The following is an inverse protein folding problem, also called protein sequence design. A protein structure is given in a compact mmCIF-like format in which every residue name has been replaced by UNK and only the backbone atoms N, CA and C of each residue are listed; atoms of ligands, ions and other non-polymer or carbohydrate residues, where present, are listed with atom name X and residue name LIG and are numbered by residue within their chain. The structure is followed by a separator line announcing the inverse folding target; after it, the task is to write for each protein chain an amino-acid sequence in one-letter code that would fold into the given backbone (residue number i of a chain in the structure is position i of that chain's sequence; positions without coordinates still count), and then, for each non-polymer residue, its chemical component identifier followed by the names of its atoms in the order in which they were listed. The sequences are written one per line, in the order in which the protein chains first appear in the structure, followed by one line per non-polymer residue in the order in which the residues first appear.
data_IF_271310598234
#
_entry.id   IF_271310598234
#
_cell.length_a   1.000
_cell.length_b   1.000
_cell.length_c   1.000
_cell.angle_alpha   90.00
_cell.angle_beta   90.00
_cell.angle_gamma   90.00
#
_symmetry.space_group_name_H-M   'P 1'
#
loop_
_entity.id
_entity.type
_entity.pdbx_description
1 polymer ?
#
# COMPACT_ATOMS: atom_id res chain seq x y z
N UNK A 1 -15.44 -14.66 3.08
CA UNK A 1 -14.36 -15.90 3.37
C UNK A 1 -13.70 -15.39 4.92
N UNK A 2 -12.94 -15.94 5.64
CA UNK A 2 -12.47 -14.98 7.21
C UNK A 2 -11.20 -14.41 7.24
N UNK A 3 -10.28 -14.00 7.36
CA UNK A 3 -9.27 -14.08 8.20
C UNK A 3 -8.88 -14.41 9.15
N UNK A 4 -7.31 -15.00 9.22
CA UNK A 4 -7.53 -15.26 10.85
C UNK A 4 -6.22 -14.51 11.33
N UNK A 5 -5.98 -13.70 12.50
CA UNK A 5 -4.76 -13.13 13.09
C UNK A 5 -3.64 -14.04 13.04
N UNK A 6 -2.76 -13.38 12.42
CA UNK A 6 -1.33 -14.07 12.65
C UNK A 6 -0.18 -13.58 13.54
N UNK A 7 -0.63 -12.51 14.07
CA UNK A 7 0.60 -11.74 14.92
C UNK A 7 -0.53 -11.16 16.40
N UNK A 8 -0.02 -11.10 17.35
CA UNK A 8 -0.41 -9.63 17.88
C UNK A 8 -0.53 -8.79 17.32
N UNK A 9 -0.96 -7.40 18.19
CA UNK A 9 -0.98 -6.51 17.39
C UNK A 9 0.35 -5.46 17.85
N UNK A 10 1.27 -5.59 16.49
CA UNK A 10 2.29 -5.25 16.70
C UNK A 10 3.10 -4.18 16.32
N UNK A 11 1.97 -3.51 15.74
CA UNK A 11 1.95 -1.93 15.12
C UNK A 11 1.02 -0.66 15.50
N UNK A 12 1.09 0.23 15.50
CA UNK A 12 0.51 1.16 16.07
C UNK A 12 0.07 1.99 14.27
N UNK A 13 0.11 1.84 13.26
CA UNK A 13 -0.36 2.23 12.01
C UNK A 13 0.38 0.98 10.90
N UNK A 14 -0.16 0.22 10.92
CA UNK A 14 0.78 -0.88 9.95
C UNK A 14 -0.23 -0.56 8.75
N UNK A 15 0.97 -0.54 7.46
CA UNK A 15 0.71 0.17 6.21
C UNK A 15 1.32 -0.65 5.10
N UNK A 16 1.03 -0.85 3.81
CA UNK A 16 2.05 -1.14 2.92
C UNK A 16 2.98 -2.56 3.26
N UNK A 17 2.26 -3.43 3.05
CA UNK A 17 2.71 -4.90 3.86
C UNK A 17 2.77 -5.16 2.07
N UNK A 18 4.44 -6.01 1.81
CA UNK A 18 4.58 -6.33 0.78
C UNK A 18 5.18 -7.97 1.07
N UNK A 19 4.88 -8.45 0.05
CA UNK A 19 5.78 -9.95 0.22
C UNK A 19 6.60 -10.06 -0.89
N UNK A 20 7.85 -10.29 -1.19
CA UNK A 20 8.79 -10.85 -1.90
C UNK A 20 10.03 -11.50 -1.45
N UNK A 21 10.33 -12.44 -2.75
CA UNK A 21 11.83 -13.54 -2.00
C UNK A 21 12.60 -12.90 -2.22
N UNK A 22 13.00 -11.61 -2.36
CA UNK A 22 14.08 -11.07 -2.79
C UNK A 22 14.87 -10.72 -1.38
N UNK A 23 13.45 -10.50 -0.21
CA UNK A 23 14.13 -10.19 0.97
C UNK A 23 13.65 -11.54 1.69
N UNK A 24 13.02 -12.63 1.29
CA UNK A 24 12.55 -13.34 1.76
C UNK A 24 11.25 -13.77 2.85
N UNK A 25 10.42 -12.70 2.42
CA UNK A 25 8.94 -12.69 2.89
C UNK A 25 8.25 -11.33 2.42
N UNK A 26 7.74 -11.43 3.53
CA UNK A 26 6.74 -10.17 4.09
C UNK A 26 7.76 -9.36 4.86
N UNK A 27 7.26 -7.96 4.22
CA UNK A 27 7.95 -6.50 4.97
C UNK A 27 6.45 -6.09 5.19
N UNK A 28 6.62 -4.68 6.20
CA UNK A 28 5.69 -3.69 6.09
C UNK A 28 6.31 -2.73 6.97
N UNK A 29 4.88 -1.50 7.07
CA UNK A 29 5.28 -0.35 8.00
C UNK A 29 4.74 -0.06 9.28
N UNK A 30 5.40 0.21 10.29
CA UNK A 30 4.59 0.93 11.48
C UNK A 30 4.70 2.68 10.93
N UNK A 31 3.53 2.96 10.38
CA UNK A 31 3.83 4.24 10.04
C UNK A 31 4.44 5.46 10.82
N UNK A 32 3.90 5.51 11.44
CA UNK A 32 4.29 6.51 12.93
C UNK A 32 5.18 6.71 13.88
N UNK A 33 5.88 5.29 13.64
CA UNK A 33 6.90 4.77 14.26
C UNK A 33 8.34 4.93 13.61
N UNK A 34 7.71 5.26 12.36
CA UNK A 34 8.97 5.16 11.34
C UNK A 34 9.87 3.78 11.11
N UNK A 35 9.20 2.58 11.46
CA UNK A 35 9.47 1.34 11.21
C UNK A 35 9.60 0.57 10.12
N UNK A 36 10.20 -0.02 9.35
CA UNK A 36 9.86 -1.29 8.55
C UNK A 36 10.41 -2.79 9.00
N UNK A 37 9.12 -3.44 9.15
CA UNK A 37 8.79 -4.60 9.86
C UNK A 37 9.01 -5.98 8.83
N UNK A 38 9.69 -6.71 9.76
CA UNK A 38 9.74 -8.25 8.67
C UNK A 38 9.54 -9.30 9.57
N UNK A 39 8.34 -10.33 8.73
CA UNK A 39 7.96 -11.34 9.11
C UNK A 39 8.78 -12.55 8.87
N UNK A 40 9.39 -13.49 9.98
CA UNK A 40 10.26 -14.87 9.43
C UNK A 40 9.64 -15.91 10.54
N UNK A 41 9.06 -16.85 10.14
CA UNK A 41 8.03 -17.77 10.83
C UNK A 41 7.09 -16.97 11.73
N UNK A 42 7.08 -17.19 13.26
CA UNK A 42 6.09 -16.37 13.83
C UNK A 42 7.47 -15.31 13.99
N UNK A 43 8.40 -14.70 14.08
CA UNK A 43 9.12 -13.53 14.44
C UNK A 43 9.40 -12.75 14.03
N UNK A 44 8.24 -11.26 14.53
CA UNK A 44 8.91 -9.95 14.21
C UNK A 44 9.73 -9.14 14.30
N UNK A 45 10.66 -8.78 13.47
CA UNK A 45 11.80 -7.92 13.52
C UNK A 45 11.30 -6.55 13.50
N UNK A 46 12.17 -5.29 13.58
CA UNK A 46 11.57 -4.16 13.21
C UNK A 46 13.16 -3.29 12.77
N UNK A 47 13.12 -2.31 11.94
CA UNK A 47 14.35 -1.25 11.58
C UNK A 47 13.92 -0.08 11.87
N UNK A 48 14.35 0.85 12.47
CA UNK A 48 14.18 2.10 12.12
C UNK A 48 14.66 3.08 11.17
N UNK A 49 14.26 3.55 10.37
CA UNK A 49 14.09 4.62 8.88
C UNK A 49 13.92 5.80 8.87
N UNK A 50 13.32 6.14 10.13
CA UNK A 50 13.02 8.16 9.98
C UNK A 50 11.46 8.40 11.04
N UNK A 51 11.28 9.61 10.98
CA UNK A 51 10.53 9.60 11.88
C UNK A 51 8.81 9.37 10.90
N UNK A 52 8.92 9.16 9.42
CA UNK A 52 7.82 8.42 9.34
C UNK A 52 8.08 7.34 7.84
N UNK A 53 7.66 5.85 7.62
CA UNK A 53 7.90 4.86 6.75
C UNK A 53 6.50 4.91 6.25
N UNK A 54 6.24 5.56 5.12
CA UNK A 54 5.19 5.79 4.63
C UNK A 54 4.66 4.72 3.50
N UNK A 55 5.79 4.07 2.36
CA UNK A 55 5.56 2.54 1.74
C UNK A 55 7.06 2.56 1.50
N UNK A 56 7.13 0.74 1.01
CA UNK A 56 8.47 0.59 0.75
C UNK A 56 8.18 -0.92 -0.70
N UNK A 57 9.42 -0.68 -1.25
CA UNK A 57 9.02 -1.40 -2.77
C UNK A 57 10.19 -2.24 -2.80
N UNK A 58 10.70 -3.73 -2.76
CA UNK A 58 11.99 -3.99 -3.27
C UNK A 58 12.61 -3.39 -4.32
N UNK A 59 13.84 -3.61 -4.71
CA UNK A 59 14.70 -2.98 -5.99
C UNK A 59 15.20 -4.11 -6.94
N UNK A 60 15.39 -3.89 -7.65
CA UNK A 60 16.27 -5.36 -9.04
C UNK A 60 17.85 -4.96 -8.73
N UNK A 61 18.05 -4.01 -7.76
CA UNK A 61 19.65 -4.75 -7.65
C UNK A 61 19.61 -4.74 -6.24
N UNK A 62 18.65 -5.06 -5.22
CA UNK A 62 18.56 -5.30 -4.04
C UNK A 62 18.71 -4.52 -2.89
N UNK A 63 17.68 -4.77 -1.79
CA UNK A 63 17.46 -3.91 -1.00
C UNK A 63 15.83 -3.53 -1.11
N UNK A 64 15.81 -2.16 -0.91
CA UNK A 64 14.46 -1.74 -0.96
C UNK A 64 14.50 0.17 -1.18
N UNK A 65 13.75 0.31 -2.01
CA UNK A 65 12.77 1.73 -2.14
C UNK A 65 12.38 2.47 -1.12
N UNK A 66 11.96 3.33 -0.25
CA UNK A 66 11.54 3.40 1.01
C UNK A 66 10.66 4.99 1.25
N UNK A 67 9.96 5.26 1.21
CA UNK A 67 9.05 6.58 1.41
C UNK A 67 9.09 6.83 2.85
N UNK A 68 9.73 7.75 2.70
CA UNK A 68 9.65 8.40 4.13
C UNK A 68 8.63 9.52 4.14
N UNK A 69 8.79 10.60 5.27
CA UNK A 69 8.21 11.83 5.79
C UNK A 69 7.99 12.74 4.63
N UNK A 70 8.77 12.98 3.97
CA UNK A 70 8.68 14.12 2.83
C UNK A 70 9.81 13.99 1.61
N UNK A 71 10.24 12.69 1.93
CA UNK A 71 11.14 12.09 0.39
C UNK A 71 10.77 10.61 0.58
N UNK A 72 12.50 10.12 -0.47
CA UNK A 72 12.70 8.88 -0.39
C UNK A 72 14.12 8.39 -0.35
N UNK A 73 14.12 7.06 0.43
CA UNK A 73 15.67 6.36 0.75
C UNK A 73 15.96 5.33 -0.25
N UNK A 74 16.67 4.70 -0.04
CA UNK A 74 17.30 3.85 -1.17
C UNK A 74 18.20 2.94 0.18
N UNK A 75 17.96 1.59 0.28
CA UNK A 75 18.40 0.54 1.15
C UNK A 75 19.11 -0.29 -0.09
N UNK A 76 20.29 -0.53 0.40
CA UNK A 76 20.88 -1.44 -0.80
C UNK A 76 20.99 -3.40 -0.32
N UNK A 77 21.50 -4.00 -1.05
CA UNK A 77 21.47 -5.59 -0.42
C UNK A 77 22.41 -5.44 0.83
N UNK A 78 23.10 -4.86 2.02
CA UNK A 78 24.17 -4.97 2.39
C UNK A 78 22.80 -4.25 3.68
N UNK A 79 21.86 -3.62 3.70
CA UNK A 79 21.17 -2.79 4.53
C UNK A 79 21.69 -1.28 4.86
N UNK A 80 22.48 -0.56 3.87
CA UNK A 80 23.11 0.71 3.95
C UNK A 80 21.75 1.54 3.25
N UNK A 81 21.16 2.28 4.16
CA UNK A 81 20.26 3.84 3.75
C UNK A 81 20.74 4.73 3.29
N UNK A 82 20.80 5.55 1.46
CA UNK A 82 21.22 6.51 1.62
C UNK A 82 19.56 7.35 0.97
N UNK A 83 19.31 8.22 1.87
CA UNK A 83 18.44 9.14 1.68
C UNK A 83 18.95 10.28 0.57
N UNK A 84 17.68 10.50 -0.59
CA UNK A 84 17.63 11.43 -1.84
C UNK A 84 17.52 13.09 -1.29
N UNK A 85 17.16 12.70 0.37
CA UNK A 85 16.54 14.31 0.47
C UNK A 85 15.07 14.67 0.73
N UNK A 86 15.14 15.18 1.55
CA UNK A 86 13.43 15.84 1.23
C UNK A 86 13.23 16.42 0.60
N UNK A 87 12.00 16.15 -0.26
CA UNK A 87 11.12 16.73 -1.31
C UNK A 87 10.80 17.88 -1.16
N UNK A 88 10.93 18.85 -1.69
CA UNK A 88 10.03 20.22 -1.44
C UNK A 88 8.56 20.08 -1.44
N UNK A 89 7.73 19.72 0.08
CA UNK A 89 6.69 18.92 -0.26
C UNK A 89 6.40 20.42 1.11
N UNK A 90 4.53 20.98 0.86
CA UNK A 90 4.02 21.70 1.44
C UNK A 90 3.99 21.96 2.80
N UNK A 91 4.32 22.52 3.53
CA UNK A 91 4.00 22.21 5.31
C UNK A 91 2.80 21.65 5.43
N UNK A 92 3.21 20.28 6.57
CA UNK A 92 2.04 19.84 7.09
C UNK A 92 1.48 18.63 5.76
N UNK A 93 2.10 18.28 4.63
CA UNK A 93 2.70 16.99 3.91
C UNK A 93 2.93 16.12 4.32
N UNK A 94 2.94 14.45 4.05
CA UNK A 94 3.53 12.89 4.07
C UNK A 94 3.02 12.09 3.03
N UNK A 95 4.48 11.81 2.76
CA UNK A 95 4.12 10.30 2.22
C UNK A 95 3.24 9.72 2.76
N UNK A 96 2.31 8.92 1.76
CA UNK A 96 1.45 7.87 2.15
C UNK A 96 1.55 6.37 1.56
N UNK A 97 0.65 6.04 0.70
CA UNK A 97 0.68 4.92 -0.21
C UNK A 97 1.60 4.80 -1.14
N UNK A 98 2.35 3.52 -1.97
CA UNK A 98 2.91 3.72 -3.04
C UNK A 98 2.95 2.20 -3.46
N UNK A 99 3.45 1.98 -4.87
CA UNK A 99 3.76 0.97 -5.66
C UNK A 99 4.42 1.26 -6.78
N UNK A 100 5.23 0.60 -7.44
CA UNK A 100 6.10 0.29 -8.63
C UNK A 100 5.32 -0.27 -9.84
N UNK A 101 5.46 0.55 -10.90
CA UNK A 101 4.68 0.66 -12.26
C UNK A 101 5.41 -0.94 -13.05
N UNK A 102 4.62 -1.30 -13.90
CA UNK A 102 5.31 -2.29 -14.59
C UNK A 102 6.69 -1.60 -15.14
N UNK A 103 6.85 -0.46 -15.10
CA UNK A 103 8.68 -0.19 -16.09
C UNK A 103 9.60 0.34 -14.63
N UNK A 104 9.41 -0.14 -13.75
CA UNK A 104 10.20 -0.18 -12.05
C UNK A 104 10.34 1.08 -11.58
N UNK A 105 9.28 2.39 -11.92
CA UNK A 105 9.23 3.52 -11.56
C UNK A 105 8.40 3.21 -10.01
N UNK A 106 8.92 4.17 -8.97
CA UNK A 106 7.90 4.05 -8.13
C UNK A 106 6.93 5.52 -7.81
N UNK A 107 5.95 4.94 -7.42
CA UNK A 107 5.05 6.48 -7.25
C UNK A 107 4.63 6.30 -5.69
N UNK A 108 4.44 7.49 -5.00
CA UNK A 108 4.17 7.44 -3.88
C UNK A 108 3.24 8.77 -3.39
N UNK A 109 2.09 8.60 -3.18
CA UNK A 109 1.36 9.42 -2.69
C UNK A 109 1.59 10.35 -1.68
N UNK A 110 1.13 11.46 -1.73
CA UNK A 110 0.91 12.10 -0.23
C UNK A 110 -0.59 12.40 0.45
N UNK A 111 -0.85 13.30 1.73
CA UNK A 111 -1.70 13.68 2.15
C UNK A 111 -1.56 14.86 3.44
N UNK A 112 -2.20 15.41 3.82
CA UNK A 112 -2.14 16.43 5.03
C UNK A 112 -2.43 16.22 6.18
N UNK A 113 -1.41 16.17 7.46
CA UNK A 113 -1.60 15.64 8.53
C UNK A 113 -3.18 16.14 9.08
N UNK A 114 -3.50 17.68 8.84
CA UNK A 114 -5.20 17.88 8.97
C UNK A 114 -6.08 17.48 7.74
N UNK A 115 -5.59 16.58 6.62
CA UNK A 115 -6.49 15.80 5.90
C UNK A 115 -7.30 16.75 4.92
N UNK A 116 -7.05 18.11 4.85
CA UNK A 116 -7.02 19.62 4.16
C UNK A 116 -7.38 18.70 2.33
N UNK A 117 -8.67 18.56 2.00
CA UNK A 117 -9.16 18.74 0.72
C UNK A 117 -8.11 19.36 -0.39
N UNK A 118 -7.55 18.46 -1.17
CA UNK A 118 -7.00 18.99 -2.60
C UNK A 118 -5.62 19.46 -2.22
N UNK A 119 -4.83 19.35 -0.90
CA UNK A 119 -3.38 19.29 -0.68
C UNK A 119 -2.85 17.82 -0.94
N UNK A 120 -3.06 17.12 -1.07
CA UNK A 120 -2.48 15.82 -1.63
C UNK A 120 -2.15 15.87 -3.45
N UNK A 121 -0.97 15.26 -3.30
CA UNK A 121 -0.35 14.85 -4.90
C UNK A 121 0.06 13.37 -5.05
N UNK A 122 0.22 12.65 -6.31
CA UNK A 122 0.90 11.71 -6.78
C UNK A 122 1.97 11.62 -7.29
N UNK A 123 3.56 11.41 -6.24
CA UNK A 123 4.22 11.81 -6.90
C UNK A 123 4.73 10.39 -7.95
N UNK A 124 6.12 10.24 -8.55
CA UNK A 124 6.82 9.45 -9.57
C UNK A 124 8.58 9.45 -9.58
N UNK A 125 8.96 8.62 -8.53
CA UNK A 125 10.27 8.31 -8.59
C UNK A 125 10.94 7.63 -9.86
N UNK A 126 11.39 8.16 -10.47
CA UNK A 126 12.40 7.28 -11.63
C UNK A 126 13.64 6.94 -11.28
N UNK A 127 14.08 5.21 -12.40
CA UNK A 127 15.43 5.09 -11.78
C UNK A 127 16.37 5.98 -11.53
N UNK A 128 16.78 7.48 -12.16
CA UNK A 128 17.83 8.03 -12.62
C UNK A 128 17.89 8.98 -11.35
N UNK A 129 16.56 9.13 -9.96
CA UNK A 129 16.04 9.40 -9.10
C UNK A 129 15.44 10.85 -9.18
N UNK A 130 14.94 11.35 -10.55
CA UNK A 130 14.22 11.89 -10.93
C UNK A 130 12.58 11.99 -10.43
N UNK A 131 12.09 13.21 -9.57
CA UNK A 131 10.72 12.89 -9.17
C UNK A 131 9.85 14.01 -9.80
N UNK A 132 8.93 13.31 -10.16
CA UNK A 132 7.64 14.21 -10.84
C UNK A 132 6.02 14.03 -10.45
N UNK A 133 5.41 15.15 -10.68
CA UNK A 133 4.30 15.19 -10.09
C UNK A 133 2.97 14.49 -11.36
N UNK A 134 2.54 13.48 -10.72
CA UNK A 134 1.63 12.89 -11.68
C UNK A 134 0.39 13.07 -11.56
N UNK A 135 -0.70 13.20 -10.37
CA UNK A 135 -2.07 13.37 -9.93
C UNK A 135 -1.79 14.57 -9.35
N UNK A 136 -2.77 15.87 -9.08
CA UNK A 136 -3.08 16.82 -8.03
C UNK A 136 -4.12 16.64 -7.81
N UNK A 137 -4.43 17.68 -6.84
CA UNK A 137 -6.07 17.64 -6.18
C UNK A 137 -6.53 16.39 -5.42
N UNK A 138 -5.63 15.85 -5.01
CA UNK A 138 -5.70 14.51 -3.97
C UNK A 138 -6.14 15.04 -2.65
N UNK A 139 -6.78 14.02 -1.97
CA UNK A 139 -6.73 14.52 -0.34
C UNK A 139 -5.98 13.13 0.38
N UNK A 140 -6.33 12.38 0.42
CA UNK A 140 -5.84 10.92 1.31
C UNK A 140 -5.02 10.28 -0.28
N UNK A 141 -4.49 10.12 -0.81
CA UNK A 141 -3.76 9.31 -2.22
C UNK A 141 -3.16 7.75 -0.97
N UNK A 142 -3.93 6.92 -1.54
CA UNK A 142 -3.75 5.86 -1.24
C UNK A 142 -3.46 4.39 -2.41
N UNK A 143 -3.95 3.31 -1.73
CA UNK A 143 -4.30 2.65 -2.99
C UNK A 143 -3.40 2.32 -4.42
N UNK A 144 -2.59 2.08 -5.02
CA UNK A 144 -2.18 2.25 -6.20
C UNK A 144 -1.53 0.54 -6.67
N UNK A 145 -2.29 -0.25 -7.54
CA UNK A 145 -1.79 -1.12 -8.51
C UNK A 145 -1.79 -1.32 -9.53
N UNK A 146 -1.10 -2.31 -10.68
CA UNK A 146 -1.40 -1.97 -12.28
C UNK A 146 -1.76 -3.59 -12.25
N UNK A 147 -2.80 -3.57 -13.06
CA UNK A 147 -3.46 -5.05 -14.12
C UNK A 147 -2.04 -5.66 -14.49
N UNK A 148 -2.69 -7.34 -14.65
CA UNK A 148 -1.73 -8.47 -14.96
C UNK A 148 -0.85 -8.11 -16.06
N UNK A 149 -1.40 -7.00 -17.08
CA UNK A 149 -0.48 -6.75 -18.19
C UNK A 149 0.48 -5.85 -18.29
N UNK A 150 -0.41 -4.84 -17.22
CA UNK A 150 0.03 -3.82 -16.66
C UNK A 150 -0.29 -2.09 -18.11
N UNK A 151 -1.45 -2.50 -18.67
CA UNK A 151 -2.39 -1.50 -19.33
C UNK A 151 -2.74 -0.75 -18.96
N UNK A 152 -3.81 -1.23 -17.80
CA UNK A 152 -4.16 -0.32 -16.49
C UNK A 152 -3.54 -0.18 -15.10
N UNK A 153 -4.17 0.69 -14.16
CA UNK A 153 -3.45 1.03 -13.21
C UNK A 153 -5.21 1.35 -12.14
N UNK A 154 -4.67 1.28 -10.91
CA UNK A 154 -6.28 0.90 -10.09
C UNK A 154 -5.36 2.03 -8.83
N UNK A 155 -6.81 3.20 -8.58
CA UNK A 155 -5.67 3.79 -7.27
C UNK A 155 -6.85 4.36 -6.83
N UNK A 156 -7.42 4.84 -5.26
CA UNK A 156 -7.84 5.53 -4.79
C UNK A 156 -7.45 6.61 -4.05
N UNK A 157 -8.07 7.66 -3.99
CA UNK A 157 -8.53 9.04 -2.78
C UNK A 157 -9.84 8.56 -1.76
N UNK A 158 -9.06 8.11 -0.72
CA UNK A 158 -9.92 7.55 0.00
C UNK A 158 -11.23 8.50 0.19
N UNK A 159 -11.15 9.44 0.67
CA UNK A 159 -12.60 10.17 1.12
C UNK A 159 -13.84 10.62 -0.09
N UNK A 160 -13.06 9.82 -1.03
CA UNK A 160 -13.97 9.58 -2.89
C UNK A 160 -14.84 8.33 -2.05
N UNK A 161 -14.52 7.56 -1.43
CA UNK A 161 -15.09 6.34 -1.54
C UNK A 161 -15.23 5.70 -2.87
N UNK A 162 -14.16 5.93 -3.73
CA UNK A 162 -14.49 5.63 -4.71
C UNK A 162 -12.94 4.89 -5.33
N UNK A 163 -13.07 3.68 -6.17
CA UNK A 163 -11.71 3.41 -6.81
C UNK A 163 -11.82 3.49 -8.36
N UNK A 164 -11.01 4.10 -8.68
CA UNK A 164 -10.42 4.61 -9.86
C UNK A 164 -9.94 3.81 -10.46
N UNK A 165 -9.71 3.86 -12.17
CA UNK A 165 -8.80 2.99 -12.90
C UNK A 165 -8.66 4.11 -14.18
N UNK A 166 -7.11 4.03 -14.66
CA UNK A 166 -6.62 5.01 -15.11
C UNK A 166 -5.71 3.95 -16.53
N UNK A 167 -6.22 4.26 -17.50
CA UNK A 167 -4.87 3.62 -18.46
C UNK A 167 -3.52 4.15 -17.95
N UNK A 168 -2.65 3.33 -18.83
CA UNK A 168 -1.09 3.53 -18.61
C UNK A 168 0.01 2.96 -19.40
N UNK A 169 0.55 3.55 -20.07
CA UNK A 169 1.32 3.45 -20.79
C UNK A 169 2.96 3.83 -20.16
N UNK A 170 4.47 3.64 -20.54
CA UNK A 170 5.17 3.79 -20.35
C UNK A 170 5.89 5.67 -20.79
N UNK A 171 5.12 6.02 -22.09
CA UNK A 171 5.64 6.99 -22.85
C UNK A 171 4.59 8.62 -21.91
N UNK A 172 3.19 8.13 -22.18
CA UNK A 172 2.39 8.95 -21.35
C UNK A 172 1.89 8.72 -19.79
N UNK A 173 2.44 7.78 -19.53
CA UNK A 173 2.14 7.35 -17.62
C UNK A 173 0.55 7.41 -17.48
N UNK A 174 0.04 7.59 -16.43
CA UNK A 174 -1.12 7.36 -16.13
C UNK A 174 -2.14 8.62 -16.78
N UNK A 175 -3.26 8.20 -17.58
CA UNK A 175 -3.88 8.78 -18.53
C UNK A 175 -5.70 8.27 -17.86
N UNK A 176 -6.50 9.41 -18.79
CA UNK A 176 -8.08 8.59 -18.34
C UNK A 176 -9.07 7.82 -17.04
N UNK A 177 -8.34 8.79 -16.20
CA UNK A 177 -8.96 8.89 -15.21
C UNK A 177 -10.53 8.75 -15.01
N UNK A 178 -11.15 7.33 -14.35
CA UNK A 178 -12.44 7.26 -14.67
C UNK A 178 -12.67 6.34 -13.33
N UNK A 179 -13.86 6.22 -12.65
CA UNK A 179 -14.43 5.55 -11.59
C UNK A 179 -14.41 3.81 -11.87
N UNK A 180 -13.77 3.26 -11.05
CA UNK A 180 -13.93 1.67 -11.33
C UNK A 180 -14.70 0.94 -10.48
N UNK A 181 -14.84 1.37 -9.59
CA UNK A 181 -15.95 0.97 -8.51
C UNK A 181 -16.33 2.42 -7.35
N UNK A 182 -17.17 1.74 -6.75
CA UNK A 182 -17.96 2.93 -5.65
C UNK A 182 -17.93 1.86 -4.56
N UNK A 183 -17.66 2.61 -3.06
CA UNK A 183 -18.13 1.87 -2.08
C UNK A 183 -18.70 2.44 -1.13
N UNK A 184 -20.05 2.25 -0.65
CA UNK A 184 -21.00 2.73 0.39
C UNK A 184 -20.04 3.11 1.62
N UNK A 185 -20.65 4.73 2.16
CA UNK A 185 -19.65 4.66 3.15
C UNK A 185 -19.95 4.59 4.61
N UNK A 186 -21.28 3.50 4.43
CA UNK A 186 -21.77 2.58 5.58
C UNK A 186 -20.49 1.28 6.00
N UNK A 187 -20.19 0.93 4.46
CA UNK A 187 -19.05 -0.23 4.47
C UNK A 187 -17.70 0.34 4.75
N UNK A 188 -17.54 1.19 4.87
CA UNK A 188 -16.10 2.18 4.80
C UNK A 188 -15.50 2.88 3.86
N UNK A 189 -14.05 2.98 3.82
CA UNK A 189 -13.52 3.59 2.34
C UNK A 189 -12.57 2.62 2.32
N UNK A 190 -12.11 2.93 0.84
CA UNK A 190 -11.11 2.62 0.41
C UNK A 190 -9.66 2.84 0.77
N UNK A 191 -8.69 1.73 1.06
CA UNK A 191 -7.35 2.77 1.70
C UNK A 191 -6.27 1.79 1.09
N UNK A 192 -5.24 1.17 0.98
CA UNK A 192 -4.64 0.02 0.39
C UNK A 192 -5.30 -1.13 -0.14
N UNK A 193 -4.77 -1.29 -1.74
CA UNK A 193 -4.98 -2.16 -2.63
C UNK A 193 -3.88 -3.04 -3.37
N UNK A 194 -4.47 -4.24 -3.98
CA UNK A 194 -3.70 -5.44 -4.72
C UNK A 194 -4.58 -5.90 -5.66
N UNK A 195 -3.42 -6.33 -7.08
CA UNK A 195 -4.45 -6.69 -7.72
C UNK A 195 -3.95 -8.53 -8.02
N UNK A 196 -4.88 -9.60 -8.40
CA UNK A 196 -4.83 -10.65 -8.23
C UNK A 196 -4.24 -10.94 -9.51
N UNK A 197 -4.00 -12.21 -10.03
CA UNK A 197 -3.51 -12.75 -11.10
C UNK A 197 -4.44 -13.48 -12.39
N UNK A 198 -5.62 -13.09 -12.04
CA UNK A 198 -6.97 -13.21 -12.83
C UNK A 198 -7.13 -11.83 -13.15
N UNK A 199 -6.67 -10.36 -12.55
CA UNK A 199 -6.93 -9.12 -12.88
C UNK A 199 -8.25 -8.65 -11.67
N UNK A 200 -8.16 -9.44 -10.54
CA UNK A 200 -9.51 -8.83 -9.71
C UNK A 200 -8.57 -8.31 -8.60
N UNK A 201 -9.39 -6.41 -8.56
CA UNK A 201 -9.04 -5.67 -7.54
C UNK A 201 -9.23 -6.36 -6.16
N UNK A 202 -8.54 -6.01 -5.06
CA UNK A 202 -8.47 -6.35 -3.21
C UNK A 202 -8.08 -5.25 -3.25
N UNK A 203 -9.02 -4.45 -2.10
CA UNK A 203 -9.32 -3.16 -1.50
C UNK A 203 -9.58 -3.38 0.06
N UNK A 204 -8.42 -2.75 0.46
CA UNK A 204 -8.90 -3.09 2.05
C UNK A 204 -10.01 -1.83 2.49
N UNK A 205 -10.87 -1.90 3.31
CA UNK A 205 -11.76 -1.22 3.84
C UNK A 205 -11.21 -0.68 5.47
N UNK A 206 -10.82 0.71 5.55
CA UNK A 206 -10.70 1.32 6.75
C UNK A 206 -12.20 1.86 7.28
N UNK A 207 -12.28 1.27 8.40
CA UNK A 207 -13.77 1.07 9.30
C UNK A 207 -14.61 0.17 8.38
N UNK A 208 -14.30 -0.27 7.55
CA UNK A 208 -14.88 -1.81 6.88
C UNK A 208 -14.97 -3.10 7.92
N UNK A 209 -13.74 -3.03 8.19
CA UNK A 209 -13.47 -4.56 8.85
C UNK A 209 -13.68 -5.61 7.69
N UNK A 210 -13.23 -5.19 6.95
CA UNK A 210 -13.15 -6.26 5.07
C UNK A 210 -12.26 -5.90 4.69
N UNK A 211 -11.60 -6.48 3.44
CA UNK A 211 -10.98 -6.16 2.39
C UNK A 211 -12.31 -7.01 1.23
N UNK A 212 -12.09 -6.04 0.41
CA UNK A 212 -13.21 -6.32 -1.04
C UNK A 212 -12.54 -6.93 -2.28
N UNK A 213 -13.01 -8.08 -2.70
CA UNK A 213 -12.90 -8.26 -4.31
C UNK A 213 -13.60 -7.51 -5.76
N UNK A 214 -13.34 -7.13 -6.32
CA UNK A 214 -13.86 -5.91 -7.48
C UNK A 214 -13.19 -7.62 -8.58
N UNK A 215 -14.25 -7.82 -9.34
CA UNK A 215 -13.85 -8.20 -11.04
C UNK A 215 -13.26 -7.41 -11.65
N UNK A 216 -12.56 -7.80 -12.92
CA UNK A 216 -11.98 -6.79 -14.19
C UNK A 216 -12.86 -5.84 -14.53
N UNK A 217 -14.25 -6.19 -14.44
CA UNK A 217 -15.68 -4.85 -15.07
C UNK A 217 -15.71 -4.15 -13.63
N UNK A 218 -15.39 -4.20 -12.45
CA UNK A 218 -15.85 -3.37 -11.55
C UNK A 218 -16.78 -3.66 -10.51
N UNK A 219 -17.34 -5.34 -10.37
CA UNK A 219 -18.04 -6.04 -9.95
C UNK A 219 -17.87 -6.47 -8.81
N UNK A 220 -18.21 -6.23 -7.80
CA UNK A 220 -17.87 -6.76 -6.42
C UNK A 220 -18.26 -8.45 -6.44
N UNK A 221 -17.01 -9.58 -6.06
CA UNK A 221 -17.26 -10.54 -6.02
C UNK A 221 -17.00 -11.73 -5.06
N UNK A 222 -16.07 -10.93 -4.31
CA UNK A 222 -15.22 -11.21 -2.96
C UNK A 222 -14.92 -10.41 -1.88
N UNK A 223 -15.36 -11.09 -0.29
CA UNK A 223 -15.17 -10.44 0.54
C UNK A 223 -14.82 -11.14 1.71
N UNK A 224 -13.43 -10.51 2.44
CA UNK A 224 -12.44 -11.31 3.57
C UNK A 224 -13.09 -10.80 4.48
N UNK A 225 -13.82 -10.66 5.18
CA UNK A 225 -14.14 -10.23 6.85
C UNK A 225 -12.79 -10.44 7.75
N UNK A 226 -12.48 -9.61 8.48
CA UNK A 226 -11.46 -9.11 9.71
C UNK A 226 -11.63 -8.94 11.09
N UNK A 227 -11.24 -9.49 11.90
CA UNK A 227 -11.68 -9.43 12.90
C UNK A 227 -11.44 -7.79 13.73
N UNK A 228 -10.32 -6.98 13.23
CA UNK A 228 -10.63 -5.70 13.09
C UNK A 228 -11.29 -4.85 12.35
N UNK A 229 -11.52 -3.38 13.17
CA UNK A 229 -12.00 -2.78 12.15
C UNK A 229 -11.59 -1.84 10.88
N UNK A 230 -10.64 -1.59 11.38
CA UNK A 230 -9.77 -0.09 10.69
C UNK A 230 -8.38 -1.27 9.92
N UNK A 231 -8.92 -1.83 8.71
CA UNK A 231 -7.97 -2.55 7.83
C UNK A 231 -7.42 -1.52 6.74
N UNK A 232 -6.22 -1.34 6.34
CA UNK A 232 -5.34 -0.51 6.22
C UNK A 232 -4.84 -0.79 4.72
N UNK A 233 -4.45 -2.18 4.97
CA UNK A 233 -3.99 -3.05 2.94
C UNK A 233 -4.00 -4.06 3.25
N UNK A 234 -3.70 -4.97 1.97
CA UNK A 234 -3.63 -5.49 1.35
C UNK A 234 -2.59 -6.32 0.45
N UNK A 235 -1.43 -7.26 0.61
CA UNK A 235 -1.07 -7.96 -0.30
C UNK A 235 -0.88 -9.51 0.10
N UNK A 236 -0.34 -9.88 -1.69
CA UNK A 236 -0.89 -11.61 -1.91
C UNK A 236 0.75 -11.90 -1.16
N UNK A 237 0.88 -13.08 -0.50
CA UNK A 237 2.02 -13.89 -0.01
C UNK A 237 1.57 -15.10 0.25
N UNK A 238 3.26 -16.03 1.19
CA UNK A 238 3.17 -17.40 0.97
C UNK A 238 3.00 -18.01 -0.01
N UNK A 239 3.13 -19.27 -0.11
CA UNK A 239 3.31 -20.10 -0.75
C UNK A 239 2.01 -19.74 -1.71
N UNK A 240 2.88 -20.40 -3.20
CA UNK A 240 2.42 -19.93 -4.50
C UNK A 240 1.01 -18.32 -4.79
N UNK A 241 2.02 -17.70 -3.76
CA UNK A 241 0.99 -16.06 -3.34
C UNK A 241 -0.31 -16.25 -3.44
N UNK A 242 -1.03 -17.52 -2.67
CA UNK A 242 -2.47 -17.18 -2.66
C UNK A 242 -2.85 -17.76 -1.03
N UNK A 243 -2.13 -16.52 -0.28
CA UNK A 243 -2.55 -16.32 0.42
C UNK A 243 -2.61 -14.57 0.87
N UNK A 244 -3.51 -13.94 1.25
CA UNK A 244 -4.36 -12.41 1.28
C UNK A 244 -3.57 -11.98 2.94
N UNK A 245 -2.70 -11.53 2.95
CA UNK A 245 -2.12 -11.09 4.03
C UNK A 245 -2.01 -9.71 4.26
N UNK A 246 -2.72 -9.12 5.32
CA UNK A 246 -3.61 -7.56 5.36
C UNK A 246 -3.51 -7.04 6.72
N UNK A 247 -2.94 -5.44 6.50
CA UNK A 247 -2.34 -4.90 7.92
C UNK A 247 -3.81 -4.17 8.36
N UNK A 248 -3.79 -3.46 9.54
CA UNK A 248 -4.72 -2.83 10.84
C UNK A 248 -4.13 -1.98 11.34
N UNK A 249 -4.64 -0.76 11.91
CA UNK A 249 -3.89 0.50 12.62
C UNK A 249 -4.97 0.61 13.60
N UNK A 250 -4.51 1.20 14.96
CA UNK A 250 -5.00 1.45 16.02
C UNK A 250 -5.16 2.79 15.98
N UNK A 251 -4.70 3.37 14.73
CA UNK A 251 -5.78 5.23 14.50
C UNK A 251 -6.94 5.40 14.64
N UNK A 252 -6.60 6.75 15.25
CA UNK A 252 -8.25 6.71 15.32
C UNK A 252 -8.91 6.17 16.33
N UNK A 253 -8.97 5.07 17.34
CA UNK A 253 -9.46 4.49 17.77
C UNK A 253 -8.39 4.37 19.62
N UNK A 254 -9.57 4.51 20.52
CA UNK A 254 -9.59 4.46 21.75
C UNK A 254 -8.25 3.71 21.99
N UNK A 255 -7.63 3.63 23.15
CA UNK A 255 -6.94 2.15 24.24
C UNK A 255 -8.23 1.25 24.40
N UNK A 256 -8.02 0.24 23.83
CA UNK A 256 -8.58 -0.89 24.08
C UNK A 256 -10.42 -1.32 23.32
N UNK A 257 -10.52 -0.39 22.38
CA UNK A 257 -11.33 -0.45 21.94
C UNK A 257 -11.72 -1.25 21.03
N UNK A 258 -10.37 -1.90 19.98
CA UNK A 258 -10.36 -3.16 19.31
C UNK A 258 -9.05 -3.53 19.87
N UNK A 259 -8.82 -4.54 20.50
CA UNK A 259 -8.12 -5.55 20.82
C UNK A 259 -7.22 -6.07 19.55
N UNK A 260 -7.40 -6.45 18.33
CA UNK A 260 -7.14 -6.72 17.17
C UNK A 260 -6.41 -5.61 16.42
N UNK A 261 -7.00 -4.48 16.46
CA UNK A 261 -5.81 -3.70 15.62
C UNK A 261 -4.40 -3.55 16.17
N UNK A 262 -3.75 -3.41 14.83
CA UNK A 262 -2.52 -3.31 14.69
C UNK A 262 -1.50 -4.78 14.64
N UNK A 263 -2.98 -5.55 14.48
CA UNK A 263 -1.99 -7.49 13.78
C UNK A 263 -1.79 -7.23 12.43
N UNK A 264 -0.99 -8.53 11.99
CA UNK A 264 -1.56 -8.65 10.48
C UNK A 264 -2.37 -9.96 10.92
N UNK A 265 -3.63 -9.64 9.75
CA UNK A 265 -4.60 -11.12 9.25
C UNK A 265 -3.97 -11.93 8.29
N UNK A 266 -4.82 -13.08 7.81
CA UNK A 266 -4.07 -13.53 6.45
C UNK A 266 -5.43 -14.74 6.57
N UNK A 267 -5.89 -14.33 4.77
CA UNK A 267 -6.64 -15.51 4.50
C UNK A 267 -6.45 -16.09 3.21
N UNK A 268 -7.02 -17.34 3.01
CA UNK A 268 -6.25 -18.33 1.76
C UNK A 268 -7.69 -17.93 0.90
N UNK A 269 -7.67 -17.11 -0.46
CA UNK A 269 -8.36 -16.80 -1.46
C UNK A 269 -8.63 -17.34 -2.50
N UNK A 270 -8.37 -18.72 -2.47
CA UNK A 270 -8.11 -19.46 -3.55
C UNK A 270 -7.63 -18.83 -5.17
N UNK A 271 -7.79 -17.95 -5.21
CA UNK A 271 -6.75 -17.15 -6.03
C UNK A 271 -5.04 -16.78 -5.77
N UNK A 272 -4.12 -17.04 -6.86
CA UNK A 272 -2.80 -16.69 -6.63
C UNK A 272 -2.75 -14.97 -6.64
N UNK A 273 -2.39 -14.37 -5.87
CA UNK A 273 -1.76 -12.82 -6.77
C UNK A 273 -0.37 -13.02 -7.64
N UNK A 274 0.19 -11.87 -7.50
CA UNK A 274 1.22 -11.71 -8.82
C UNK A 274 2.62 -11.34 -7.83
N UNK A 275 3.77 -11.77 -8.57
CA UNK A 275 5.31 -11.01 -7.93
C UNK A 275 4.91 -9.73 -7.79
N UNK A 276 5.74 -8.80 -6.50
CA UNK A 276 5.52 -7.87 -6.87
C UNK A 276 6.30 -6.90 -7.46
N UNK A 277 6.18 -6.02 -8.59
CA UNK A 277 6.93 -4.82 -9.25
C UNK A 277 8.21 -4.18 -8.33
N UNK A 278 9.30 -4.36 -9.11
CA UNK A 278 10.51 -3.56 -8.19
C UNK A 278 10.63 -2.73 -8.72
N UNK A 279 11.43 -1.65 -7.89
CA UNK A 279 12.05 -0.54 -8.41
C UNK A 279 13.08 -0.48 -9.06
N UNK A 280 13.17 -0.12 -10.18
CA UNK A 280 14.36 -0.32 -11.01
C UNK A 280 16.32 0.51 -11.07
N UNK A 281 15.63 1.59 -10.27
CA UNK A 281 16.97 2.14 -9.44
C UNK A 281 17.22 1.57 -8.11
#
# INVERSE_FOLDING_TARGET
MHATQRTDPVAFHGEGPVWSESWGGLRWVDLYAGDVLSLQGDTVSRRHVGSIAAALRPRRSGGAVIALESGFALEDAAGTITDFGALELDPGLRMNDGGCDPHGRFYCGTMAYDQSPGAARLYRLDPDGTVTVVLEGLTISNGLEWSPDGSLAYFNDTPSGRIAVLDYCRESGLTGLRRFAEIPSEDGFPDGLTVDSEGGVWVALYGGSAVRRYTPDGRLDGIVDVGATNVTACTFGGKELKQLIITTTRENLRPGQDPLAGSLFVADVGVAGRPVRKFAG
#
